data_IF_905496555581
#
_entry.id   IF_905496555581
#
_cell.length_a   1.000
_cell.length_b   1.000
_cell.length_c   1.000
_cell.angle_alpha   90.00
_cell.angle_beta   90.00
_cell.angle_gamma   90.00
#
_symmetry.space_group_name_H-M   'P 1'
#
loop_
_entity.id
_entity.type
_entity.pdbx_description
1 polymer ?
#
# COMPACT_ATOMS: atom_id res chain seq x y z
N UNK A 1 9.73 -16.84 31.02
CA UNK A 1 9.11 -15.75 30.37
C UNK A 1 10.64 -15.09 29.11
N UNK A 2 12.06 -15.50 29.47
CA UNK A 2 13.03 -14.92 28.44
C UNK A 2 13.83 -15.97 27.65
N UNK A 3 13.32 -17.76 27.98
CA UNK A 3 14.11 -18.81 27.65
C UNK A 3 13.41 -19.13 26.14
N UNK A 4 12.22 -18.56 26.15
CA UNK A 4 11.11 -19.53 25.07
C UNK A 4 11.50 -18.35 23.81
N UNK A 5 11.89 -16.92 23.91
CA UNK A 5 11.95 -16.42 22.60
C UNK A 5 13.31 -16.62 21.94
N UNK A 6 14.36 -17.07 22.74
CA UNK A 6 15.63 -17.71 22.09
C UNK A 6 15.54 -19.33 21.56
N UNK A 7 14.30 -19.79 22.01
CA UNK A 7 14.55 -21.47 21.24
C UNK A 7 13.26 -21.36 19.77
N UNK A 8 12.45 -19.88 19.89
CA UNK A 8 11.81 -20.12 18.30
C UNK A 8 12.78 -19.58 17.15
N UNK A 9 13.77 -18.58 17.61
CA UNK A 9 15.11 -17.88 16.83
C UNK A 9 15.85 -19.54 16.58
N UNK A 10 16.09 -20.14 17.29
CA UNK A 10 16.76 -21.75 16.91
C UNK A 10 16.24 -22.49 15.60
N UNK A 11 14.85 -22.48 15.46
CA UNK A 11 14.00 -23.69 14.12
C UNK A 11 14.33 -22.33 13.35
N UNK A 12 14.54 -21.37 12.47
CA UNK A 12 14.65 -20.39 11.40
C UNK A 12 15.46 -21.18 10.61
N UNK A 13 16.28 -22.72 11.30
CA UNK A 13 17.76 -23.56 10.52
C UNK A 13 17.28 -24.16 8.85
N UNK A 14 15.96 -23.77 8.71
CA UNK A 14 15.80 -25.06 7.38
C UNK A 14 14.90 -23.95 6.60
N UNK A 15 15.37 -22.97 5.95
CA UNK A 15 14.79 -22.16 4.93
C UNK A 15 15.80 -21.88 3.81
N UNK A 16 15.34 -21.84 3.04
CA UNK A 16 15.87 -21.83 1.26
C UNK A 16 16.98 -20.48 0.87
N UNK A 17 18.11 -20.57 0.62
CA UNK A 17 18.68 -19.31 0.13
C UNK A 17 18.50 -18.54 -0.87
N UNK A 18 17.31 -19.22 -1.49
CA UNK A 18 17.11 -18.34 -3.00
C UNK A 18 15.88 -17.52 -2.71
N UNK A 19 14.99 -17.34 -1.57
CA UNK A 19 14.18 -16.64 -1.11
C UNK A 19 14.52 -15.09 -0.39
N UNK A 20 15.60 -14.63 -0.38
CA UNK A 20 15.94 -12.89 0.49
C UNK A 20 14.88 -11.98 -0.33
N UNK A 21 14.33 -11.63 0.33
CA UNK A 21 13.45 -10.31 0.57
C UNK A 21 13.25 -9.88 1.83
N UNK A 22 14.03 -9.56 2.76
CA UNK A 22 13.43 -8.96 3.90
C UNK A 22 13.55 -7.38 3.59
N UNK A 23 11.77 -7.46 4.02
CA UNK A 23 11.27 -5.71 4.47
C UNK A 23 11.25 -6.04 6.07
N UNK A 24 12.38 -5.79 7.12
CA UNK A 24 11.81 -5.51 8.46
C UNK A 24 11.07 -4.38 8.40
N UNK A 25 10.49 -4.36 8.67
CA UNK A 25 8.92 -3.64 8.88
C UNK A 25 8.86 -3.62 10.68
N UNK A 26 9.71 -3.18 11.44
CA UNK A 26 9.60 -2.96 12.97
C UNK A 26 8.49 -2.13 12.98
N UNK A 27 6.87 -2.93 13.06
CA UNK A 27 5.87 -2.31 13.54
C UNK A 27 6.13 -1.93 14.91
N UNK A 28 6.11 -0.54 15.50
CA UNK A 28 5.77 -0.03 16.51
C UNK A 28 4.19 0.24 16.15
N UNK A 29 3.35 -1.01 17.05
CA UNK A 29 1.92 -0.65 17.04
C UNK A 29 1.73 0.61 17.65
N UNK A 30 1.10 1.58 16.70
CA UNK A 30 1.04 3.01 17.73
C UNK A 30 -0.24 2.53 18.82
N UNK A 31 0.07 3.33 20.10
CA UNK A 31 -0.39 3.11 21.31
C UNK A 31 -1.82 3.38 20.75
N UNK A 32 -2.59 3.19 22.17
CA UNK A 32 -4.18 3.59 22.01
C UNK A 32 -4.39 4.58 22.27
N UNK A 33 -3.64 5.62 23.29
CA UNK A 33 -3.88 7.02 22.54
C UNK A 33 -3.50 7.72 21.47
N UNK A 34 -2.60 7.35 20.60
CA UNK A 34 -2.25 7.99 19.64
C UNK A 34 -3.31 8.00 18.14
N UNK A 35 -3.69 6.52 18.47
CA UNK A 35 -4.94 6.32 17.57
C UNK A 35 -6.88 7.02 17.78
N UNK A 36 -6.46 7.38 19.46
CA UNK A 36 -7.76 8.33 19.83
C UNK A 36 -7.67 9.69 19.33
N UNK A 37 -6.31 9.99 19.14
CA UNK A 37 -5.95 11.56 19.37
C UNK A 37 -6.83 11.92 17.63
N UNK A 38 -6.38 11.13 16.37
CA UNK A 38 -6.07 11.60 15.37
C UNK A 38 -8.22 11.41 14.77
N UNK A 39 -8.65 10.33 16.02
CA UNK A 39 -10.26 10.48 16.17
C UNK A 39 -10.90 11.66 16.69
N UNK A 40 -10.33 12.02 17.31
CA UNK A 40 -10.82 13.22 17.86
C UNK A 40 -10.70 14.68 17.12
N UNK A 41 -10.32 14.52 16.51
CA UNK A 41 -9.48 15.89 15.51
C UNK A 41 -11.05 16.57 14.91
N UNK A 42 -11.38 17.37 15.08
CA UNK A 42 -13.33 18.01 14.48
C UNK A 42 -13.27 17.92 13.22
N UNK A 43 -12.16 17.71 11.92
CA UNK A 43 -12.02 17.85 10.69
C UNK A 43 -12.51 16.41 10.07
N UNK A 44 -12.54 15.58 11.25
CA UNK A 44 -13.42 14.40 10.45
C UNK A 44 -14.73 13.99 10.63
N UNK A 45 -15.10 15.01 9.71
CA UNK A 45 -16.82 14.31 9.29
C UNK A 45 -17.15 13.14 8.81
N UNK A 46 -18.34 12.17 9.66
CA UNK A 46 -18.55 11.07 9.53
C UNK A 46 -19.66 11.05 8.51
N UNK A 47 -19.49 9.69 7.40
CA UNK A 47 -19.31 8.51 8.29
C UNK A 47 -18.29 7.12 7.77
N UNK A 48 -17.73 7.76 9.03
CA UNK A 48 -16.69 6.56 9.67
C UNK A 48 -16.63 5.40 9.63
N UNK A 49 -18.07 5.15 9.87
CA UNK A 49 -18.31 3.79 10.57
C UNK A 49 -17.94 2.50 10.73
N UNK A 50 -17.89 2.27 9.15
CA UNK A 50 -17.50 0.98 9.17
C UNK A 50 -15.64 1.20 8.97
N UNK A 51 -14.82 2.34 8.71
CA UNK A 51 -13.33 1.91 8.69
C UNK A 51 -12.85 1.81 10.25
N UNK A 52 -13.48 2.37 11.24
CA UNK A 52 -13.46 1.95 12.54
C UNK A 52 -13.23 0.79 13.06
N UNK A 53 -14.15 0.19 12.54
CA UNK A 53 -14.31 -1.51 12.43
C UNK A 53 -13.45 -2.23 11.99
N UNK A 54 -12.08 -1.76 10.80
CA UNK A 54 -11.29 -2.42 10.29
C UNK A 54 -10.37 -2.37 11.40
N UNK A 55 -9.78 -1.37 11.82
CA UNK A 55 -8.56 -1.13 13.17
C UNK A 55 -9.03 -2.12 13.92
N UNK A 56 -10.16 -1.82 14.78
CA UNK A 56 -10.34 -2.75 16.04
C UNK A 56 -10.25 -4.28 15.32
N UNK A 57 -10.90 -4.29 14.47
CA UNK A 57 -10.84 -5.91 13.66
C UNK A 57 -9.70 -6.33 13.73
N UNK A 58 -8.86 -5.91 12.91
CA UNK A 58 -7.36 -6.04 12.56
C UNK A 58 -6.80 -5.87 14.04
N UNK A 59 -6.59 -5.16 14.91
CA UNK A 59 -6.16 -5.67 16.45
C UNK A 59 -6.91 -6.82 17.33
N UNK A 60 -7.98 -6.85 16.98
CA UNK A 60 -8.81 -8.56 17.82
C UNK A 60 -8.35 -9.69 16.60
N UNK A 61 -7.63 -9.93 16.10
CA UNK A 61 -6.99 -11.01 14.93
C UNK A 61 -8.80 -10.99 13.85
N UNK A 62 -9.90 -10.39 13.56
CA UNK A 62 -10.71 -10.58 12.69
C UNK A 62 -10.60 -10.64 11.17
N UNK A 63 -9.24 -9.67 11.14
CA UNK A 63 -9.04 -9.92 9.87
C UNK A 63 -7.89 -10.83 9.13
N UNK A 64 -7.49 -11.04 8.45
CA UNK A 64 -6.79 -11.95 7.67
C UNK A 64 -6.10 -11.20 6.69
N UNK A 65 -5.10 -10.60 7.47
CA UNK A 65 -4.05 -10.13 6.02
C UNK A 65 -3.12 -11.26 5.25
N UNK A 66 -3.27 -10.84 4.29
CA UNK A 66 -2.22 -11.47 2.96
C UNK A 66 -1.06 -10.81 3.14
N UNK A 67 0.24 -11.67 3.16
CA UNK A 67 1.90 -11.06 2.39
C UNK A 67 1.24 -10.98 0.86
N UNK A 68 1.87 -10.01 0.45
CA UNK A 68 1.75 -9.71 -0.93
C UNK A 68 3.39 -9.46 -1.63
N UNK A 69 3.52 -9.47 -2.55
CA UNK A 69 5.05 -9.17 -3.45
C UNK A 69 4.80 -7.29 -3.32
N UNK A 70 5.33 -6.43 -3.07
CA UNK A 70 5.03 -5.30 -3.46
C UNK A 70 6.58 -4.55 -3.75
N UNK A 71 6.30 -3.67 -4.92
CA UNK A 71 7.23 -3.08 -5.37
C UNK A 71 7.00 -1.25 -4.83
N UNK A 72 8.14 -0.68 -4.09
CA UNK A 72 7.86 0.56 -3.64
C UNK A 72 8.27 1.41 -4.66
N UNK A 73 7.98 2.87 -5.71
CA UNK A 73 8.71 3.86 -6.06
C UNK A 73 8.10 5.06 -5.67
N UNK A 74 9.11 5.88 -5.97
CA UNK A 74 9.65 6.97 -4.79
C UNK A 74 10.13 8.16 -6.01
N UNK A 75 9.96 9.31 -5.87
CA UNK A 75 9.92 10.10 -6.66
C UNK A 75 11.81 10.30 -6.21
N UNK A 76 12.99 10.73 -7.56
CA UNK A 76 13.94 11.41 -7.44
C UNK A 76 14.02 12.70 -6.98
N UNK A 77 14.84 13.11 -6.17
CA UNK A 77 15.26 14.24 -5.66
C UNK A 77 15.68 15.32 -6.79
N UNK A 78 15.95 15.13 -7.69
CA UNK A 78 16.14 15.84 -8.96
C UNK A 78 14.79 16.61 -9.47
N UNK A 79 13.82 15.92 -9.90
CA UNK A 79 12.37 16.64 -9.57
C UNK A 79 12.26 17.80 -8.51
N UNK A 80 12.61 17.71 -7.22
CA UNK A 80 12.51 18.78 -6.12
C UNK A 80 13.32 20.25 -6.93
N UNK A 81 14.27 19.65 -7.53
CA UNK A 81 15.45 20.65 -8.61
C UNK A 81 14.87 20.87 -9.66
N UNK A 82 13.81 20.37 -10.18
CA UNK A 82 13.42 20.93 -11.21
C UNK A 82 14.25 20.37 -12.45
N UNK A 83 15.34 19.50 -12.70
CA UNK A 83 15.66 18.61 -13.46
C UNK A 83 15.82 17.87 -13.99
N UNK A 84 14.72 16.73 -13.23
CA UNK A 84 14.44 15.70 -13.90
C UNK A 84 13.59 15.22 -15.01
N UNK A 85 14.07 14.60 -15.83
CA UNK A 85 13.63 14.19 -17.05
C UNK A 85 12.58 13.81 -16.77
N UNK A 86 11.78 13.34 -18.00
CA UNK A 86 9.87 12.55 -18.42
C UNK A 86 10.68 10.99 -17.39
N UNK A 87 11.15 10.22 -18.20
CA UNK A 87 12.10 9.13 -17.82
C UNK A 87 11.89 8.64 -15.90
N UNK A 88 12.63 9.67 -15.60
CA UNK A 88 13.12 9.95 -14.20
C UNK A 88 11.89 10.42 -13.14
N UNK A 89 10.66 10.59 -13.62
CA UNK A 89 10.00 10.50 -12.45
C UNK A 89 8.62 9.51 -12.43
N UNK A 90 8.32 9.85 -10.90
CA UNK A 90 7.68 8.43 -10.53
C UNK A 90 6.67 7.74 -11.15
N UNK A 91 5.89 8.38 -11.92
CA UNK A 91 4.43 8.56 -12.33
C UNK A 91 4.63 7.61 -14.05
N UNK A 92 6.18 7.54 -14.32
CA UNK A 92 6.42 6.66 -15.61
C UNK A 92 6.68 5.56 -15.04
N UNK A 93 7.39 5.51 -14.10
CA UNK A 93 8.42 4.50 -13.73
C UNK A 93 6.99 3.20 -12.71
N UNK A 94 5.60 4.09 -12.95
CA UNK A 94 4.57 3.16 -12.62
C UNK A 94 4.10 2.21 -13.53
N UNK A 95 3.56 3.67 -14.52
CA UNK A 95 3.21 2.99 -16.00
C UNK A 95 3.85 1.36 -16.40
N UNK A 96 5.81 2.07 -16.21
CA UNK A 96 6.58 0.73 -16.48
C UNK A 96 6.47 -0.34 -15.74
N UNK A 97 5.84 -0.37 -14.35
CA UNK A 97 5.44 -1.36 -13.28
C UNK A 97 4.64 -2.12 -13.48
N UNK A 98 3.72 -1.57 -13.99
CA UNK A 98 2.22 -1.62 -14.03
C UNK A 98 1.86 -3.09 -14.89
N UNK A 99 2.82 -2.91 -16.11
CA UNK A 99 3.04 -3.29 -17.32
C UNK A 99 1.24 -3.78 -18.10
N UNK A 100 0.94 -4.91 -17.69
CA UNK A 100 -0.24 -5.48 -18.75
C UNK A 100 -0.98 -6.10 -17.75
N UNK A 101 -1.98 -5.64 -17.64
CA UNK A 101 -3.11 -6.06 -16.18
C UNK A 101 -3.81 -6.89 -17.18
N UNK A 102 -4.17 -8.31 -16.55
CA UNK A 102 -4.65 -9.25 -17.21
C UNK A 102 -6.16 -9.91 -16.62
N UNK A 103 -6.43 -9.10 -15.51
CA UNK A 103 -7.43 -9.54 -14.47
C UNK A 103 -8.03 -8.44 -13.92
N UNK A 104 -7.40 -7.60 -13.29
CA UNK A 104 -7.87 -6.73 -12.10
C UNK A 104 -6.78 -5.63 -11.87
N UNK A 105 -7.46 -4.68 -11.80
CA UNK A 105 -6.71 -3.09 -11.85
C UNK A 105 -7.22 -2.56 -10.64
N UNK A 106 -6.85 -2.40 -9.12
CA UNK A 106 -7.05 -1.97 -7.52
C UNK A 106 -6.49 -0.45 -7.89
N UNK A 107 -6.66 0.40 -7.84
CA UNK A 107 -6.35 1.67 -7.45
C UNK A 107 -6.56 2.69 -6.21
N UNK A 108 -5.22 3.23 -5.72
CA UNK A 108 -5.55 3.85 -4.42
C UNK A 108 -5.17 5.03 -4.33
N UNK A 109 -5.50 5.93 -4.04
CA UNK A 109 -5.00 7.50 -4.14
C UNK A 109 -5.49 8.19 -3.54
N UNK A 110 -5.11 8.96 -2.78
CA UNK A 110 -4.88 10.27 -1.62
C UNK A 110 -5.73 11.59 -2.44
N UNK A 111 -5.69 12.09 -4.06
CA UNK A 111 -5.95 12.21 -4.83
C UNK A 111 -5.85 11.57 -6.15
N UNK A 112 -7.15 11.55 -7.20
CA UNK A 112 -6.75 11.09 -8.64
C UNK A 112 -7.37 12.30 -9.57
N UNK A 113 -6.31 12.21 -10.45
CA UNK A 113 -6.13 13.07 -11.55
C UNK A 113 -5.45 12.33 -12.24
N UNK A 114 -6.23 11.33 -13.67
CA UNK A 114 -5.38 10.67 -14.35
C UNK A 114 -4.77 11.33 -15.97
N UNK A 115 -5.35 12.57 -15.98
CA UNK A 115 -5.59 12.73 -17.52
C UNK A 115 -5.65 12.50 -18.30
N UNK A 116 -5.14 13.21 -19.54
CA UNK A 116 -5.57 12.45 -20.99
C UNK A 116 -5.52 10.73 -21.47
N UNK A 117 -3.65 10.32 -20.89
CA UNK A 117 -3.54 9.24 -21.33
C UNK A 117 -4.08 8.42 -20.01
N UNK A 118 -3.92 8.21 -18.45
CA UNK A 118 -4.43 7.89 -17.76
C UNK A 118 -6.12 7.44 -17.93
N UNK A 119 -6.43 8.30 -18.50
CA UNK A 119 -8.35 8.44 -18.84
C UNK A 119 -8.52 7.15 -19.55
N UNK A 120 -7.29 7.23 -21.06
CA UNK A 120 -7.53 6.36 -21.86
C UNK A 120 -7.26 4.93 -21.11
N UNK A 121 -6.28 4.79 -20.10
CA UNK A 121 -5.73 3.75 -19.99
C UNK A 121 -6.94 2.79 -19.35
N UNK A 122 -7.46 3.50 -18.68
CA UNK A 122 -8.48 3.19 -17.47
C UNK A 122 -9.68 2.91 -18.65
N UNK A 123 -10.09 3.49 -19.52
CA UNK A 123 -10.99 3.26 -20.48
C UNK A 123 -10.57 2.17 -21.01
N UNK A 124 -9.66 1.45 -21.93
CA UNK A 124 -9.18 0.91 -22.57
C UNK A 124 -9.25 -0.91 -21.75
N UNK A 125 -8.91 -0.70 -20.41
CA UNK A 125 -9.23 -2.22 -19.63
C UNK A 125 -10.37 -2.36 -19.29
N UNK A 126 -11.17 -0.98 -19.03
CA UNK A 126 -12.85 -1.64 -19.58
C UNK A 126 -13.14 -2.06 -20.24
N UNK A 127 -13.07 -1.44 -21.81
CA UNK A 127 -12.97 -1.98 -22.75
C UNK A 127 -12.81 -3.92 -23.21
N UNK A 128 -11.94 -4.03 -22.60
CA UNK A 128 -11.25 -5.46 -22.35
C UNK A 128 -11.77 -6.23 -21.55
N UNK A 129 -12.69 -5.83 -20.80
CA UNK A 129 -13.87 -6.34 -19.31
C UNK A 129 -12.68 -6.70 -18.14
N UNK A 130 -11.50 -5.75 -17.54
CA UNK A 130 -10.68 -6.54 -17.04
C UNK A 130 -11.63 -5.14 -15.76
N UNK A 131 -11.78 -6.05 -14.41
CA UNK A 131 -12.94 -5.07 -13.10
C UNK A 131 -11.57 -3.87 -13.23
N UNK A 132 -11.90 -2.84 -13.01
CA UNK A 132 -11.54 -1.44 -12.70
C UNK A 132 -11.83 -0.54 -11.22
N UNK A 133 -11.57 -0.92 -9.64
CA UNK A 133 -11.86 -0.25 -8.87
C UNK A 133 -10.83 1.05 -8.36
N UNK A 134 -11.34 2.37 -7.54
CA UNK A 134 -10.71 3.10 -7.63
C UNK A 134 -11.49 3.79 -6.24
N UNK A 135 -10.49 3.71 -5.12
CA UNK A 135 -10.53 4.06 -4.28
C UNK A 135 -9.94 5.90 -3.85
N UNK A 136 -10.80 6.67 -3.82
CA UNK A 136 -10.26 7.98 -3.93
C UNK A 136 -10.67 8.71 -2.85
N UNK A 137 -10.37 9.80 -2.13
CA UNK A 137 -10.85 10.59 -1.01
C UNK A 137 -12.40 11.09 -1.66
N UNK A 138 -13.10 11.26 -1.07
CA UNK A 138 -14.74 11.72 -1.37
C UNK A 138 -14.73 13.01 -0.25
#
# INVERSE_FOLDING_TARGET
MRRELVQMLRQEGRLDPKRRKFILCRQTTPSRTEVAYVLSSSEAGTPVGDLQNSVDRHTNGELSLEWATVRLIADDPLKGQGIATLDQLMITQVGETLGSVENRLDLVSAYFVPGVQGTTYLTDLSERGIDGRILTHA
#
